data_IF_774545572826
#
_entry.id   IF_774545572826
#
_cell.length_a   1.000
_cell.length_b   1.000
_cell.length_c   1.000
_cell.angle_alpha   90.00
_cell.angle_beta   90.00
_cell.angle_gamma   90.00
#
_symmetry.space_group_name_H-M   'P 1'
#
loop_
_entity.id
_entity.type
_entity.pdbx_description
1 polymer ?
#
# COMPACT_ATOMS: atom_id res chain seq x y z
N UNK A 1 -8.92 -7.54 -24.86
CA UNK A 1 -9.44 -8.09 -23.85
C UNK A 1 -8.04 -8.52 -23.09
N UNK A 2 -7.77 -7.64 -21.86
CA UNK A 2 -6.04 -7.96 -21.37
C UNK A 2 -6.24 -9.79 -21.21
N UNK A 3 -5.67 -10.85 -21.43
CA UNK A 3 -5.48 -12.06 -21.49
C UNK A 3 -4.78 -12.13 -19.97
N UNK A 4 -5.78 -12.34 -19.34
CA UNK A 4 -5.44 -12.91 -17.48
C UNK A 4 -3.91 -13.80 -17.39
N UNK A 5 -2.99 -13.50 -17.09
CA UNK A 5 -1.56 -13.86 -16.63
C UNK A 5 -1.79 -14.08 -15.23
N UNK A 6 -1.75 -15.44 -15.57
CA UNK A 6 -1.33 -16.74 -13.81
C UNK A 6 -0.54 -16.99 -13.50
N UNK A 7 0.35 -16.28 -14.01
CA UNK A 7 1.73 -15.97 -12.62
C UNK A 7 0.98 -14.61 -11.85
N UNK A 8 0.73 -13.44 -12.65
CA UNK A 8 0.50 -12.04 -11.72
C UNK A 8 -0.50 -13.04 -10.68
N UNK A 9 -1.40 -13.89 -10.50
CA UNK A 9 -2.88 -14.07 -10.28
C UNK A 9 -1.92 -15.20 -9.33
N UNK A 10 -0.87 -15.63 -9.12
CA UNK A 10 -0.25 -16.53 -8.10
C UNK A 10 0.68 -15.78 -7.52
N UNK A 11 1.47 -14.62 -7.69
CA UNK A 11 1.89 -14.12 -7.32
C UNK A 11 1.38 -13.20 -5.81
N UNK A 12 0.41 -12.59 -6.52
CA UNK A 12 -0.97 -11.99 -5.49
C UNK A 12 -1.44 -13.01 -4.55
N UNK A 13 -1.80 -14.15 -5.11
CA UNK A 13 -1.95 -15.24 -3.98
C UNK A 13 -0.98 -15.65 -2.88
N UNK A 14 0.47 -15.63 -3.46
CA UNK A 14 1.07 -15.99 -2.28
C UNK A 14 1.51 -14.57 -1.69
N UNK A 15 1.90 -13.64 -2.10
CA UNK A 15 1.85 -12.49 -1.44
C UNK A 15 0.86 -12.09 -0.32
N UNK A 16 -0.70 -12.38 -0.61
CA UNK A 16 -1.47 -12.22 0.39
C UNK A 16 -1.45 -13.59 1.73
N UNK A 17 -1.02 -14.06 1.51
CA UNK A 17 -0.48 -15.57 2.38
C UNK A 17 0.29 -14.61 3.58
N UNK A 18 1.59 -14.39 2.41
CA UNK A 18 2.67 -13.73 2.96
C UNK A 18 1.96 -12.28 4.08
N UNK A 19 1.01 -11.82 3.86
CA UNK A 19 0.15 -10.78 4.52
C UNK A 19 -0.56 -10.89 5.95
N UNK A 20 -1.04 -12.54 5.75
CA UNK A 20 -2.19 -12.68 6.71
C UNK A 20 -1.15 -13.76 7.66
N UNK A 21 -0.33 -14.27 7.25
CA UNK A 21 1.22 -14.67 8.14
C UNK A 21 1.89 -13.96 8.77
N UNK A 22 2.39 -12.88 8.33
CA UNK A 22 2.86 -11.79 9.17
C UNK A 22 2.16 -10.88 10.46
N UNK A 23 0.82 -10.96 9.77
CA UNK A 23 0.08 -10.08 10.81
C UNK A 23 -0.35 -11.54 11.99
N UNK A 24 -0.51 -12.68 11.54
CA UNK A 24 -0.75 -13.82 12.55
C UNK A 24 0.89 -13.70 13.70
N UNK A 25 1.69 -14.04 12.63
CA UNK A 25 2.75 -13.18 13.96
C UNK A 25 3.07 -12.73 14.47
N UNK A 26 2.89 -11.23 14.33
CA UNK A 26 2.92 -10.03 14.93
C UNK A 26 2.14 -10.32 16.29
N UNK A 27 0.70 -11.06 15.68
CA UNK A 27 -0.42 -10.57 17.20
C UNK A 27 -0.23 -11.77 18.17
N UNK A 28 0.56 -12.99 17.55
CA UNK A 28 1.00 -14.02 18.57
C UNK A 28 2.19 -13.65 19.77
N UNK A 29 3.11 -12.33 18.59
CA UNK A 29 4.68 -11.61 19.71
C UNK A 29 3.91 -10.71 20.43
N UNK A 30 3.09 -10.06 20.05
CA UNK A 30 2.41 -9.31 20.69
C UNK A 30 1.44 -9.66 22.20
N UNK A 31 0.90 -10.77 22.02
CA UNK A 31 -0.03 -12.03 22.88
C UNK A 31 0.55 -12.50 24.36
N UNK A 32 2.03 -12.03 24.09
CA UNK A 32 3.26 -13.06 24.87
C UNK A 32 3.18 -14.48 24.33
N UNK A 33 2.85 -14.91 23.31
CA UNK A 33 3.03 -16.46 23.20
C UNK A 33 4.59 -16.50 23.00
N UNK A 34 5.24 -17.73 23.55
CA UNK A 34 6.43 -17.72 23.53
C UNK A 34 7.10 -17.99 22.31
N UNK A 35 7.77 -17.10 21.45
CA UNK A 35 8.19 -17.30 20.19
C UNK A 35 9.82 -16.82 20.09
N UNK A 36 10.95 -17.35 19.56
CA UNK A 36 12.16 -16.84 19.42
C UNK A 36 11.96 -15.43 18.67
N UNK A 37 12.10 -14.23 19.72
CA UNK A 37 12.45 -13.31 19.40
C UNK A 37 13.62 -12.82 18.05
N UNK A 38 14.43 -13.34 17.77
CA UNK A 38 14.83 -13.20 16.60
C UNK A 38 14.68 -14.05 15.61
N UNK A 39 14.39 -15.11 15.67
CA UNK A 39 13.70 -16.01 14.62
C UNK A 39 12.52 -15.03 14.11
N UNK A 40 11.77 -14.35 14.78
CA UNK A 40 10.48 -13.60 14.91
C UNK A 40 10.59 -12.37 14.22
N UNK A 41 11.65 -11.33 14.58
CA UNK A 41 12.36 -10.27 13.86
C UNK A 41 12.62 -10.31 12.37
N UNK A 42 13.33 -12.05 12.25
CA UNK A 42 14.16 -12.29 11.06
C UNK A 42 13.05 -12.37 9.79
N UNK A 43 11.92 -13.18 10.69
CA UNK A 43 10.88 -13.72 9.55
C UNK A 43 10.12 -12.57 9.16
N UNK A 44 9.75 -11.22 10.08
CA UNK A 44 8.88 -10.34 10.20
C UNK A 44 9.22 -9.75 8.92
N UNK A 45 10.74 -9.22 9.36
CA UNK A 45 11.96 -8.11 8.03
C UNK A 45 12.00 -8.82 6.65
N UNK A 46 11.75 -10.47 6.41
CA UNK A 46 12.25 -10.50 5.32
C UNK A 46 10.44 -10.89 4.84
N UNK A 47 9.29 -10.78 5.47
CA UNK A 47 8.12 -10.83 4.82
C UNK A 47 7.72 -9.29 4.52
N UNK A 48 7.83 -8.41 5.04
CA UNK A 48 7.46 -7.13 5.10
C UNK A 48 8.50 -6.82 3.90
N UNK A 49 9.61 -7.02 3.53
CA UNK A 49 10.94 -6.35 2.73
C UNK A 49 10.32 -6.70 1.34
N UNK A 50 9.54 -7.97 1.22
CA UNK A 50 9.43 -8.24 -0.25
C UNK A 50 7.78 -8.20 -0.30
N UNK A 51 6.64 -8.30 0.89
CA UNK A 51 5.40 -8.73 0.01
C UNK A 51 4.68 -7.53 -0.13
N UNK A 52 5.07 -6.41 0.37
CA UNK A 52 4.43 -4.94 0.19
C UNK A 52 5.04 -4.59 -1.09
N UNK A 53 6.00 -4.61 -1.20
CA UNK A 53 6.95 -4.28 -2.43
C UNK A 53 6.49 -4.63 -4.12
N UNK A 54 6.20 -6.22 -3.98
CA UNK A 54 5.34 -7.06 -5.02
C UNK A 54 4.48 -6.51 -5.08
N UNK A 55 3.20 -6.04 -4.59
CA UNK A 55 2.13 -5.53 -4.84
C UNK A 55 2.03 -4.09 -5.55
N UNK A 56 2.61 -3.12 -5.08
CA UNK A 56 3.39 -2.30 -6.09
C UNK A 56 4.10 -2.25 -7.08
N UNK A 57 4.68 -3.44 -7.23
CA UNK A 57 5.21 -3.93 -8.83
C UNK A 57 4.06 -4.11 -9.27
N UNK A 58 3.42 -5.33 -9.12
CA UNK A 58 2.49 -6.17 -9.89
C UNK A 58 1.27 -5.11 -10.10
N UNK A 59 1.05 -3.68 -9.53
CA UNK A 59 0.40 -2.93 -9.86
C UNK A 59 1.19 -2.04 -10.79
N UNK A 60 2.04 -1.40 -10.86
CA UNK A 60 2.65 -0.69 -12.10
C UNK A 60 2.83 -1.88 -13.21
N UNK A 61 2.89 -3.01 -13.61
CA UNK A 61 2.83 -3.83 -14.37
C UNK A 61 1.85 -3.37 -15.75
N UNK A 62 0.47 -3.33 -14.86
CA UNK A 62 -0.70 -2.65 -15.50
C UNK A 62 -1.40 -1.57 -15.49
N UNK A 63 0.19 -0.40 -15.31
CA UNK A 63 -0.42 0.81 -15.20
C UNK A 63 -0.75 1.60 -16.47
N UNK A 64 0.33 1.26 -17.29
CA UNK A 64 0.16 1.70 -18.57
C UNK A 64 -1.16 1.41 -19.86
N UNK A 65 -1.48 -0.42 -19.48
CA UNK A 65 -2.53 0.03 -19.97
C UNK A 65 -4.09 0.13 -19.24
N UNK A 66 -4.54 0.23 -18.02
CA UNK A 66 -5.09 0.56 -17.05
C UNK A 66 -5.48 2.46 -16.90
N UNK A 67 -4.75 2.85 -17.80
CA UNK A 67 -4.94 4.43 -17.76
C UNK A 67 -4.96 5.02 -19.56
N UNK A 68 -4.51 3.92 -20.38
CA UNK A 68 -4.52 4.41 -21.84
C UNK A 68 -5.99 4.64 -22.58
N UNK A 69 -5.69 5.28 -23.42
CA UNK A 69 -7.47 5.61 -23.82
C UNK A 69 -8.57 6.15 -22.65
N UNK A 70 -8.73 6.56 -21.45
CA UNK A 70 -9.12 6.89 -20.61
C UNK A 70 -8.66 8.32 -20.37
N UNK A 71 -9.46 9.11 -19.98
CA UNK A 71 -9.34 10.67 -19.50
C UNK A 71 -9.17 10.63 -18.08
N UNK A 72 -8.37 11.37 -17.76
CA UNK A 72 -7.75 11.16 -16.18
C UNK A 72 -8.73 11.38 -15.03
N UNK A 73 -9.96 12.25 -15.36
CA UNK A 73 -11.08 11.95 -14.70
C UNK A 73 -11.59 10.78 -14.58
N UNK A 74 -11.73 9.97 -15.64
CA UNK A 74 -12.45 8.62 -15.59
C UNK A 74 -11.10 7.47 -14.99
N UNK A 75 -10.03 7.31 -15.42
CA UNK A 75 -9.37 6.78 -14.38
C UNK A 75 -9.03 6.91 -12.62
N UNK A 76 -9.22 8.04 -12.66
CA UNK A 76 -9.34 8.30 -10.71
C UNK A 76 -10.43 7.73 -10.53
N UNK A 77 -11.51 8.34 -10.77
CA UNK A 77 -12.84 7.65 -10.67
C UNK A 77 -12.63 6.09 -10.44
N UNK A 78 -12.59 5.55 -11.51
CA UNK A 78 -12.25 4.18 -10.95
C UNK A 78 -11.09 3.60 -10.01
N UNK A 79 -10.40 4.38 -9.79
CA UNK A 79 -9.15 4.03 -8.81
C UNK A 79 -10.06 4.31 -7.46
N UNK A 80 -10.79 5.34 -7.01
CA UNK A 80 -11.51 5.56 -6.09
C UNK A 80 -12.73 4.65 -5.84
N UNK A 81 -13.15 4.51 -7.32
CA UNK A 81 -14.37 2.80 -6.48
C UNK A 81 -13.23 1.31 -6.80
N UNK A 82 -12.39 0.89 -6.80
CA UNK A 82 -11.97 -0.01 -6.99
C UNK A 82 -10.39 0.04 -5.69
N UNK A 83 -10.21 1.06 -5.05
CA UNK A 83 -9.05 1.06 -3.77
C UNK A 83 -9.50 2.19 -2.50
N UNK A 84 -10.35 3.71 -3.38
CA UNK A 84 -10.27 4.04 -2.23
C UNK A 84 -12.01 3.51 -1.19
N UNK A 85 -12.78 3.11 -2.00
CA UNK A 85 -14.05 2.66 -1.41
C UNK A 85 -14.04 1.87 -0.63
N UNK A 86 -13.48 0.19 -1.08
CA UNK A 86 -12.81 -0.68 0.22
C UNK A 86 -11.90 -0.17 1.11
N UNK A 87 -11.13 0.74 1.37
CA UNK A 87 -10.21 1.16 1.98
C UNK A 87 -10.91 2.17 2.71
N UNK A 88 -12.27 2.52 2.65
CA UNK A 88 -12.58 3.52 3.58
C UNK A 88 -14.19 2.70 4.17
N UNK A 89 -14.59 1.54 3.36
CA UNK A 89 -15.69 0.93 4.17
C UNK A 89 -15.24 0.48 5.38
N UNK A 90 -13.81 -0.86 5.24
CA UNK A 90 -13.09 -1.09 5.61
C UNK A 90 -12.34 -0.99 7.05
N UNK A 91 -11.92 0.23 6.71
CA UNK A 91 -11.09 1.46 8.04
C UNK A 91 -12.69 1.69 8.56
N UNK A 92 -13.37 2.40 8.64
CA UNK A 92 -14.89 2.25 9.35
C UNK A 92 -15.15 1.44 9.74
N UNK A 93 -15.07 0.31 9.27
CA UNK A 93 -15.85 -1.22 10.08
C UNK A 93 -15.13 -1.45 11.06
N UNK A 94 -13.92 -1.63 10.71
CA UNK A 94 -13.02 -2.42 11.64
C UNK A 94 -12.86 -1.26 12.44
N UNK A 95 -12.39 0.06 12.21
CA UNK A 95 -12.36 1.42 13.17
C UNK A 95 -13.60 1.58 14.31
N UNK A 96 -15.04 1.06 13.90
CA UNK A 96 -16.39 0.83 14.73
C UNK A 96 -16.02 -0.19 15.82
N UNK A 97 -15.82 -1.56 15.48
CA UNK A 97 -15.07 -2.52 16.07
C UNK A 97 -14.29 -1.92 17.09
N UNK A 98 -13.06 -1.90 16.86
CA UNK A 98 -12.20 -1.15 17.89
C UNK A 98 -12.61 -0.41 18.67
N UNK A 99 -13.46 0.61 18.28
CA UNK A 99 -14.00 1.20 19.40
C UNK A 99 -14.98 0.86 20.46
N UNK A 100 -16.07 -0.21 20.22
CA UNK A 100 -16.89 -0.72 20.81
C UNK A 100 -15.86 -2.21 21.74
N UNK A 101 -15.16 -2.48 21.64
CA UNK A 101 -14.08 -3.21 22.32
C UNK A 101 -13.05 -2.65 22.93
N UNK A 102 -12.44 -1.01 22.61
CA UNK A 102 -11.92 -0.19 23.46
C UNK A 102 -11.62 -0.28 24.71
N UNK A 103 -13.06 -0.52 25.36
CA UNK A 103 -13.10 -1.07 26.76
C UNK A 103 -12.52 -2.67 27.02
N UNK A 104 -11.83 -3.74 26.61
CA UNK A 104 -11.60 -5.08 26.09
C UNK A 104 -10.38 -5.13 25.91
N UNK A 105 -9.71 -4.20 25.09
CA UNK A 105 -8.74 -4.14 24.49
C UNK A 105 -7.51 -3.41 25.24
N UNK A 106 -6.30 -3.27 25.47
CA UNK A 106 -5.09 -2.33 25.46
C UNK A 106 -5.10 -0.88 24.91
N UNK A 107 -5.65 -0.71 23.84
CA UNK A 107 -5.64 0.32 22.94
C UNK A 107 -7.31 1.17 22.52
N UNK A 108 -6.90 2.77 23.50
CA UNK A 108 -7.91 3.76 23.96
C UNK A 108 -8.01 4.19 22.33
N UNK A 109 -8.47 3.39 21.56
CA UNK A 109 -9.32 3.59 20.06
C UNK A 109 -10.43 4.96 20.01
N UNK A 110 -10.58 5.88 19.54
CA UNK A 110 -11.55 7.03 20.31
C UNK A 110 -12.24 6.73 18.03
N UNK A 111 -13.75 7.51 18.37
CA UNK A 111 -13.91 7.48 17.33
C UNK A 111 -13.43 8.69 15.97
N UNK A 112 -13.30 9.41 16.75
CA UNK A 112 -12.42 10.71 16.03
C UNK A 112 -11.48 10.06 15.05
N UNK A 113 -10.64 9.09 15.42
CA UNK A 113 -9.17 8.65 15.12
C UNK A 113 -9.34 7.53 14.34
N UNK A 114 -11.22 7.04 14.11
CA UNK A 114 -11.49 6.07 13.18
C UNK A 114 -11.97 7.34 11.92
N UNK A 115 -12.83 7.91 12.04
CA UNK A 115 -13.07 8.73 11.34
C UNK A 115 -11.76 10.12 10.29
N UNK A 116 -10.56 10.14 11.48
CA UNK A 116 -9.42 10.72 10.53
C UNK A 116 -9.12 9.65 9.79
N UNK A 117 -9.31 8.56 9.35
CA UNK A 117 -8.77 7.61 8.47
C UNK A 117 -8.52 8.41 7.13
N UNK A 118 -9.03 9.67 6.61
CA UNK A 118 -8.61 9.66 5.02
C UNK A 118 -7.20 10.14 5.29
N UNK A 119 -6.78 10.98 6.38
CA UNK A 119 -5.47 11.30 6.24
C UNK A 119 -4.41 10.43 7.04
N UNK A 120 -5.06 9.74 7.87
CA UNK A 120 -4.09 8.68 8.97
C UNK A 120 -4.60 6.92 8.73
N UNK A 121 -4.20 6.82 7.87
CA UNK A 121 -3.79 5.67 7.24
C UNK A 121 -4.15 4.12 8.56
N UNK A 122 -4.97 3.47 8.92
CA UNK A 122 -5.46 2.52 9.86
C UNK A 122 -4.83 1.14 9.59
N UNK A 123 -3.95 0.47 10.66
CA UNK A 123 -3.68 -0.70 10.57
C UNK A 123 -3.07 -1.04 9.03
N UNK A 124 -3.43 -2.54 8.89
CA UNK A 124 -2.98 -3.06 7.49
C UNK A 124 -3.57 -2.01 6.54
N UNK A 125 -3.96 -1.31 6.36
CA UNK A 125 -4.76 0.06 5.37
C UNK A 125 -4.20 0.64 4.68
N UNK A 126 -2.93 1.47 5.14
CA UNK A 126 -2.07 1.92 4.58
C UNK A 126 -1.78 1.68 3.16
N UNK A 127 -1.59 0.45 2.86
CA UNK A 127 -1.62 0.07 1.32
C UNK A 127 -1.89 0.81 0.23
N UNK A 128 -3.22 0.12 0.85
CA UNK A 128 -4.27 0.75 -0.08
C UNK A 128 -4.56 2.31 -0.35
N UNK A 129 -4.35 2.88 0.68
CA UNK A 129 -3.90 4.57 0.82
C UNK A 129 -2.64 4.83 0.06
N UNK A 130 -1.60 4.58 0.22
CA UNK A 130 -0.07 4.38 -0.71
C UNK A 130 -0.41 4.20 -1.70
N UNK A 131 -1.07 3.06 -2.57
CA UNK A 131 -1.47 2.93 -3.86
C UNK A 131 -1.98 3.84 -4.56
N UNK A 132 -3.14 4.52 -3.60
CA UNK A 132 -4.06 5.76 -4.15
C UNK A 132 -3.45 6.97 -4.47
N UNK A 133 -2.47 6.78 -3.58
CA UNK A 133 -1.71 8.40 -3.78
C UNK A 133 -0.74 8.22 -4.90
N UNK A 134 -0.03 6.71 -4.99
CA UNK A 134 0.40 6.59 -6.65
C UNK A 134 0.05 6.69 -7.63
N UNK A 135 -1.15 6.04 -7.68
CA UNK A 135 -1.65 5.88 -8.75
C UNK A 135 -1.95 7.18 -9.58
N UNK A 136 -2.48 8.11 -7.94
CA UNK A 136 -3.23 9.47 -8.34
C UNK A 136 -1.56 10.52 -9.37
N UNK A 137 -0.61 10.54 -8.36
CA UNK A 137 0.36 10.80 -9.01
C UNK A 137 1.04 10.31 -9.84
N UNK A 138 1.31 9.28 -9.98
CA UNK A 138 1.35 8.41 -11.98
C UNK A 138 0.21 8.85 -12.82
N UNK A 139 -1.02 9.16 -12.47
CA UNK A 139 -2.12 10.02 -13.74
C UNK A 139 -1.59 11.27 -14.03
N UNK A 140 -1.32 12.00 -12.54
CA UNK A 140 -0.87 13.84 -12.83
C UNK A 140 0.06 13.42 -13.90
N UNK A 141 1.23 12.74 -14.00
CA UNK A 141 2.65 13.01 -14.48
C UNK A 141 2.31 12.36 -15.70
N UNK A 142 1.57 11.34 -16.07
CA UNK A 142 1.16 10.22 -17.18
C UNK A 142 0.60 11.79 -18.51
N UNK A 143 1.24 11.42 -19.25
CA UNK A 143 1.10 12.44 -20.60
C UNK A 143 1.79 12.03 -21.59
N UNK A 144 1.59 12.56 -23.22
CA UNK A 144 1.85 11.89 -24.44
C UNK A 144 3.51 11.48 -24.57
N UNK A 145 4.46 11.65 -23.77
CA UNK A 145 5.66 11.03 -23.79
C UNK A 145 6.01 10.28 -22.61
N UNK A 146 5.13 10.36 -21.91
CA UNK A 146 5.10 9.12 -20.72
C UNK A 146 6.92 8.68 -20.63
N UNK A 147 6.05 7.20 -21.48
CA UNK A 147 7.39 6.61 -21.70
C UNK A 147 8.57 6.73 -21.92
N UNK A 148 8.79 7.90 -22.11
CA UNK A 148 10.33 8.65 -22.29
C UNK A 148 10.86 8.67 -21.27
N UNK A 149 10.00 9.14 -20.17
CA UNK A 149 10.58 10.10 -18.99
C UNK A 149 10.72 8.38 -18.04
N UNK A 150 10.11 7.45 -18.15
CA UNK A 150 9.85 6.09 -17.24
C UNK A 150 11.65 6.11 -16.97
N UNK A 151 12.56 6.06 -16.97
CA UNK A 151 13.90 6.02 -16.64
C UNK A 151 14.45 7.48 -15.52
N UNK A 152 13.78 7.81 -15.54
CA UNK A 152 13.68 9.75 -15.34
C UNK A 152 12.67 9.52 -13.70
N UNK A 153 11.84 9.25 -14.02
CA UNK A 153 10.75 8.83 -12.89
C UNK A 153 11.66 7.57 -11.73
N UNK A 154 11.73 6.38 -12.45
CA UNK A 154 12.68 5.67 -11.95
C UNK A 154 13.85 6.13 -11.24
N UNK A 155 14.64 6.90 -11.66
CA UNK A 155 15.67 7.28 -11.09
C UNK A 155 15.42 8.09 -9.84
N UNK A 156 14.07 9.24 -9.81
CA UNK A 156 13.93 10.31 -8.87
C UNK A 156 13.18 9.18 -7.88
N UNK A 157 12.21 8.69 -8.36
CA UNK A 157 12.01 7.25 -7.28
C UNK A 157 12.89 6.60 -6.25
N UNK A 158 13.56 6.34 -7.20
CA UNK A 158 14.72 5.54 -6.03
C UNK A 158 15.50 7.05 -5.11
N UNK A 159 15.70 7.96 -5.90
CA UNK A 159 16.61 8.90 -4.32
C UNK A 159 15.71 9.03 -3.80
N UNK A 160 14.20 8.93 -4.15
CA UNK A 160 12.68 9.92 -2.91
C UNK A 160 13.04 8.79 -2.17
N UNK A 161 12.85 7.11 -2.16
CA UNK A 161 13.68 6.24 -1.31
C UNK A 161 14.93 6.30 -0.34
N UNK A 162 15.70 6.80 -0.99
CA UNK A 162 16.83 6.95 -0.03
C UNK A 162 16.72 7.90 1.07
N UNK A 163 16.44 9.52 0.18
CA UNK A 163 16.76 10.87 1.00
C UNK A 163 15.32 11.15 1.20
N UNK A 164 14.15 10.57 0.81
CA UNK A 164 12.65 11.08 0.74
C UNK A 164 12.22 11.85 2.53
N UNK A 165 12.83 10.49 3.63
CA UNK A 165 12.22 11.19 4.91
C UNK A 165 13.24 12.33 5.64
N UNK A 166 14.63 12.41 4.74
CA UNK A 166 15.13 13.12 5.30
C UNK A 166 14.64 14.95 5.05
N UNK A 167 14.04 14.74 3.74
CA UNK A 167 13.69 15.95 3.11
C UNK A 167 12.55 16.54 3.22
N UNK A 168 11.42 16.09 3.19
CA UNK A 168 10.28 15.77 3.77
C UNK A 168 9.53 14.90 4.78
N UNK A 169 9.53 15.56 6.14
CA UNK A 169 8.97 15.07 7.15
C UNK A 169 7.32 14.65 7.02
N UNK A 170 6.69 14.72 6.38
CA UNK A 170 5.16 14.95 6.52
C UNK A 170 4.64 13.29 6.55
N UNK A 171 4.47 12.63 7.27
CA UNK A 171 4.24 11.24 7.77
C UNK A 171 2.82 10.89 6.10
N UNK A 172 1.94 11.53 6.12
CA UNK A 172 1.16 11.17 5.10
C UNK A 172 1.68 11.03 3.54
N UNK A 173 2.71 11.73 3.12
CA UNK A 173 3.81 11.64 2.01
C UNK A 173 4.76 10.59 1.91
N UNK A 174 5.34 10.23 3.11
CA UNK A 174 6.28 9.00 3.42
C UNK A 174 5.79 8.37 2.50
N UNK A 175 5.13 7.72 2.79
CA UNK A 175 4.44 6.40 1.74
C UNK A 175 4.58 6.39 0.59
N UNK A 176 4.31 7.70 -0.53
CA UNK A 176 4.78 7.53 -1.59
C UNK A 176 6.44 7.47 -2.09
N UNK A 177 7.14 8.30 -1.47
CA UNK A 177 8.60 8.60 -1.24
C UNK A 177 9.24 6.42 -0.75
N UNK A 178 8.22 6.29 0.10
CA UNK A 178 9.22 4.80 0.09
C UNK A 178 8.45 3.49 -0.15
N UNK A 179 7.46 3.50 -1.40
CA UNK A 179 7.02 2.45 -2.07
C UNK A 179 6.89 2.93 -3.85
N UNK A 180 6.53 4.40 -4.09
CA UNK A 180 6.30 4.31 -5.71
C UNK A 180 7.91 4.26 -6.66
N UNK A 181 8.83 3.65 -5.82
CA UNK A 181 10.16 3.06 -6.53
C UNK A 181 9.40 1.62 -7.15
N UNK A 182 9.03 0.43 -6.13
CA UNK A 182 8.57 -0.05 -6.53
C UNK A 182 7.61 -0.53 -7.51
N UNK A 183 6.52 0.97 -8.17
CA UNK A 183 5.13 0.71 -8.87
C UNK A 183 6.39 1.40 -10.23
N UNK A 184 7.64 2.13 -10.06
CA UNK A 184 7.98 2.83 -11.16
C UNK A 184 8.76 1.93 -11.87
N UNK A 185 9.15 0.96 -11.16
CA UNK A 185 9.95 -0.12 -11.63
C UNK A 185 9.54 -1.03 -12.67
N UNK A 186 8.23 -1.35 -12.27
CA UNK A 186 7.09 -2.10 -13.40
C UNK A 186 6.69 -1.75 -14.02
N UNK A 187 6.76 -0.21 -14.42
CA UNK A 187 6.14 0.58 -15.27
C UNK A 187 6.61 0.70 -16.84
#
# INVERSE_FOLDING_TARGET
MMMRQLWVDYAKGFGIILVVFGHVNRGLFNAGVSINTELYHSLDNIIYSFHMPLFFFLSGLFFIESISGKSKKKFISGKFKSIFYPYAVWSILQGCIEVILSNYTNSKTTLLSVLSFPFHPRAQFWFLYALLLIFILSCIIYNKYFTKHIPFILVLSFLAYIYGEKIISVYYINYIFDNSVFFSWAV
#
